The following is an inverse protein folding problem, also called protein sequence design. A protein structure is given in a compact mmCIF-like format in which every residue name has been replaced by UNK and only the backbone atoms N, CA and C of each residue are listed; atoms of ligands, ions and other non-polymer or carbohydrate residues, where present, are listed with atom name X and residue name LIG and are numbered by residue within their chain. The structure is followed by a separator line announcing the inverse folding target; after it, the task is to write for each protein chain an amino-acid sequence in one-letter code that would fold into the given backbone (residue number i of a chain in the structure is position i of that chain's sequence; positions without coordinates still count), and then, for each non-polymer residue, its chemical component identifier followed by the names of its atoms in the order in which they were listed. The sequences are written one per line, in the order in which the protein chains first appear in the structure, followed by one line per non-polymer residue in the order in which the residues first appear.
data_IF_215898564390
#
_entry.id   IF_215898564390
#
_cell.length_a   1.000
_cell.length_b   1.000
_cell.length_c   1.000
_cell.angle_alpha   90.00
_cell.angle_beta   90.00
_cell.angle_gamma   90.00
#
_symmetry.space_group_name_H-M   'P 1'
#
loop_
_entity.id
_entity.type
_entity.pdbx_description
1 polymer ?
#
# COMPACT_ATOMS: atom_id res chain seq x y z
N UNK A 1 -2.30 -18.92 -1.96
CA UNK A 1 -3.83 -19.11 -1.45
C UNK A 1 -3.59 -20.20 -2.53
N UNK A 2 -4.53 -21.67 -1.32
CA UNK A 2 -4.73 -22.54 -2.23
C UNK A 2 -6.28 -22.85 -2.23
N UNK A 3 -6.85 -22.68 -3.67
CA UNK A 3 -8.64 -22.99 -3.45
C UNK A 3 -8.46 -24.49 -4.24
N UNK A 4 -8.97 -24.91 -3.77
CA UNK A 4 -9.01 -26.45 -3.60
C UNK A 4 -10.20 -26.65 -4.87
N UNK A 5 -10.28 -27.03 -6.37
CA UNK A 5 -11.35 -26.82 -7.18
C UNK A 5 -12.21 -28.18 -6.98
N UNK A 6 -11.70 -29.05 -6.24
CA UNK A 6 -12.89 -30.22 -6.08
C UNK A 6 -13.82 -30.04 -5.27
N UNK A 7 -13.86 -29.05 -4.18
CA UNK A 7 -14.67 -28.58 -3.65
C UNK A 7 -15.76 -27.57 -4.41
N UNK A 8 -15.60 -26.77 -4.93
CA UNK A 8 -16.02 -25.80 -5.97
C UNK A 8 -17.25 -26.29 -6.81
N UNK A 9 -16.87 -27.72 -7.55
CA UNK A 9 -17.52 -28.89 -8.29
C UNK A 9 -19.08 -29.33 -7.96
N UNK A 10 -18.63 -29.50 -6.35
CA UNK A 10 -20.21 -30.01 -6.11
C UNK A 10 -20.66 -29.38 -5.16
N UNK A 11 -20.91 -28.12 -5.01
CA UNK A 11 -21.43 -27.09 -4.08
C UNK A 11 -22.08 -25.78 -5.30
N UNK A 12 -23.30 -26.78 -5.47
CA UNK A 12 -24.33 -25.76 -6.63
C UNK A 12 -24.20 -24.21 -6.43
N UNK A 13 -24.59 -23.87 -5.54
CA UNK A 13 -24.54 -22.70 -4.59
C UNK A 13 -23.78 -21.59 -3.56
N UNK A 14 -22.11 -21.35 -3.96
CA UNK A 14 -21.59 -21.02 -3.06
C UNK A 14 -21.81 -19.60 -2.65
N UNK A 15 -22.19 -19.15 -1.58
CA UNK A 15 -22.65 -17.96 -0.14
C UNK A 15 -21.28 -17.30 -0.04
N UNK A 16 -20.83 -16.17 -0.17
CA UNK A 16 -19.93 -15.50 0.16
C UNK A 16 -20.37 -13.88 0.70
N UNK A 17 -19.63 -13.69 1.56
CA UNK A 17 -20.03 -12.37 2.33
C UNK A 17 -18.74 -11.49 1.78
N UNK A 18 -19.13 -10.38 0.59
CA UNK A 18 -18.37 -9.89 0.33
C UNK A 18 -18.24 -8.07 0.57
N UNK A 19 -17.58 -6.87 1.11
CA UNK A 19 -17.21 -5.88 1.33
C UNK A 19 -16.32 -5.24 0.88
N UNK A 20 -17.00 -4.41 -0.18
CA UNK A 20 -16.10 -3.16 -0.73
C UNK A 20 -16.01 -1.86 0.26
N UNK A 21 -14.77 -1.50 -0.07
CA UNK A 21 -14.50 -0.52 0.95
C UNK A 21 -14.21 0.78 -0.08
N UNK A 22 -15.19 1.98 -0.06
CA UNK A 22 -15.17 2.79 -0.91
C UNK A 22 -14.49 4.26 -0.50
N UNK A 23 -14.51 4.70 0.46
CA UNK A 23 -13.38 5.36 1.21
C UNK A 23 -11.96 5.21 1.57
N UNK A 24 -10.71 5.92 1.03
CA UNK A 24 -9.34 5.63 1.33
C UNK A 24 -9.52 7.43 2.06
N UNK A 25 -9.44 7.10 3.37
CA UNK A 25 -9.05 8.94 3.64
C UNK A 25 -7.78 8.81 3.57
N UNK A 26 -7.29 9.97 2.69
CA UNK A 26 -5.98 10.38 2.48
C UNK A 26 -5.26 10.96 3.22
N UNK A 27 -4.71 10.46 3.91
CA UNK A 27 -3.74 10.81 5.27
C UNK A 27 -2.39 11.54 4.87
N UNK A 28 -1.53 11.49 3.70
CA UNK A 28 -0.57 11.85 3.21
C UNK A 28 0.09 12.34 1.70
N UNK A 29 -0.16 12.98 1.24
CA UNK A 29 0.22 13.13 -0.08
C UNK A 29 1.32 14.50 -0.19
N UNK A 30 1.81 13.77 -1.64
CA UNK A 30 3.19 15.10 -1.83
C UNK A 30 2.72 15.32 -3.65
N UNK A 31 2.08 14.69 -4.03
CA UNK A 31 1.11 15.27 -5.43
C UNK A 31 -0.36 14.88 -5.52
N UNK A 32 -1.30 15.60 -6.63
CA UNK A 32 -2.71 15.15 -6.80
C UNK A 32 -2.87 15.19 -8.10
N UNK A 33 -3.82 14.15 -8.24
CA UNK A 33 -3.78 13.39 -9.64
C UNK A 33 -3.51 12.03 -10.24
N UNK A 34 -2.79 12.22 -11.78
CA UNK A 34 -2.77 10.96 -12.17
C UNK A 34 -1.17 10.75 -11.99
N UNK A 35 -0.48 11.77 -12.27
CA UNK A 35 0.95 12.02 -12.25
C UNK A 35 1.31 13.15 -11.86
N UNK A 36 2.49 13.28 -10.86
CA UNK A 36 3.83 14.45 -10.58
C UNK A 36 3.49 15.33 -11.79
N UNK A 37 3.28 16.52 -11.36
CA UNK A 37 3.70 18.05 -12.33
C UNK A 37 5.23 18.23 -11.96
N UNK A 38 5.46 19.47 -12.70
CA UNK A 38 6.95 20.17 -12.80
C UNK A 38 7.08 20.84 -11.43
N UNK A 39 6.14 21.00 -10.85
CA UNK A 39 5.54 21.96 -9.90
C UNK A 39 5.92 21.16 -8.06
N UNK A 40 5.66 19.80 -8.30
CA UNK A 40 6.12 19.12 -7.08
C UNK A 40 6.90 18.52 -6.97
N UNK A 41 7.06 17.99 -5.87
CA UNK A 41 8.74 17.43 -5.58
C UNK A 41 8.82 16.18 -4.89
N UNK A 42 9.84 15.31 -5.42
CA UNK A 42 9.83 14.05 -4.71
C UNK A 42 9.78 14.39 -3.23
N UNK A 43 9.30 13.33 -2.59
CA UNK A 43 10.15 13.60 -1.15
C UNK A 43 11.20 12.51 -0.78
N UNK A 44 11.95 12.89 0.14
CA UNK A 44 13.28 11.97 0.57
C UNK A 44 12.81 11.34 1.94
N UNK A 45 13.01 10.31 1.92
CA UNK A 45 12.66 9.48 3.31
C UNK A 45 13.96 8.42 2.94
N UNK A 46 14.05 7.82 4.63
CA UNK A 46 15.22 7.00 5.15
C UNK A 46 14.32 5.76 4.92
N UNK A 47 14.80 4.76 4.38
CA UNK A 47 14.68 3.10 4.06
C UNK A 47 14.14 3.01 6.06
N UNK A 48 14.89 3.36 6.64
CA UNK A 48 15.20 2.79 7.88
C UNK A 48 14.06 3.06 8.99
N UNK A 49 13.70 4.59 8.51
CA UNK A 49 12.25 5.42 8.64
C UNK A 49 11.30 5.57 8.58
N UNK A 50 10.62 4.55 7.89
CA UNK A 50 9.14 4.43 7.49
C UNK A 50 8.85 2.59 8.31
N UNK A 51 7.35 2.85 7.91
CA UNK A 51 6.98 1.49 8.37
C UNK A 51 7.40 0.79 7.63
N UNK A 52 7.49 -0.80 8.27
CA UNK A 52 8.13 -1.80 8.18
C UNK A 52 7.24 -2.59 6.47
N UNK A 53 6.03 -2.30 6.04
CA UNK A 53 5.70 -2.84 4.97
C UNK A 53 6.32 -1.99 3.86
N UNK A 54 6.90 -0.65 4.23
CA UNK A 54 7.66 -0.10 2.86
C UNK A 54 9.08 -0.28 2.65
N UNK A 55 9.31 -1.04 4.02
CA UNK A 55 11.14 -1.31 3.95
C UNK A 55 11.07 -2.50 2.80
N UNK A 56 9.99 -3.59 2.77
CA UNK A 56 10.23 -4.93 1.74
C UNK A 56 9.63 -4.50 0.62
N UNK A 57 8.62 -3.26 0.17
CA UNK A 57 8.08 -3.06 -1.22
C UNK A 57 9.42 -1.77 -1.69
N UNK A 58 10.32 -1.16 -0.94
CA UNK A 58 11.38 -0.09 -1.42
C UNK A 58 12.49 -1.32 -1.88
N UNK A 59 12.68 -2.09 -1.67
CA UNK A 59 14.10 -3.18 -1.09
C UNK A 59 13.74 -3.61 -3.01
N UNK A 60 12.45 -3.93 -3.31
CA UNK A 60 12.06 -4.57 -4.86
C UNK A 60 11.16 -4.01 -5.65
N UNK A 61 11.25 -2.16 -5.36
CA UNK A 61 10.84 -1.40 -6.53
C UNK A 61 12.21 -0.93 -7.48
N UNK A 62 12.32 -1.02 -8.70
CA UNK A 62 13.52 -0.46 -9.13
C UNK A 62 12.97 1.07 -9.62
N UNK A 63 13.57 2.03 -9.94
CA UNK A 63 13.71 3.35 -10.33
C UNK A 63 13.31 3.29 -11.34
N UNK A 64 12.07 4.57 -11.49
CA UNK A 64 11.19 4.52 -12.66
C UNK A 64 10.31 3.65 -12.27
N UNK A 65 9.70 2.87 -11.22
CA UNK A 65 8.91 2.07 -11.55
C UNK A 65 7.68 2.66 -10.43
N UNK A 66 5.90 2.66 -10.47
CA UNK A 66 5.40 3.09 -10.29
C UNK A 66 4.07 1.90 -9.37
N UNK A 67 4.36 1.82 -8.07
CA UNK A 67 3.53 0.29 -7.39
C UNK A 67 2.23 1.24 -6.61
N UNK A 68 1.21 0.72 -7.06
CA UNK A 68 0.23 0.64 -5.62
C UNK A 68 0.25 -0.28 -4.82
N UNK A 69 0.35 -0.17 -3.33
CA UNK A 69 0.93 -1.36 -2.04
C UNK A 69 -0.05 -0.91 -1.44
N UNK A 70 -0.26 -2.24 -0.77
CA UNK A 70 -1.11 -2.36 0.30
C UNK A 70 -0.66 -3.17 1.49
N UNK A 71 -0.48 -2.18 2.54
CA UNK A 71 0.57 -2.63 3.33
C UNK A 71 -0.99 -2.80 5.27
N UNK A 72 -0.83 -4.22 5.34
CA UNK A 72 -1.60 -4.68 6.63
C UNK A 72 -1.18 -3.81 7.79
N UNK A 73 -2.17 -3.72 8.44
CA UNK A 73 -2.11 -2.66 9.67
C UNK A 73 -0.64 -3.38 10.94
N UNK A 74 -0.13 -4.70 10.81
CA UNK A 74 0.67 -5.30 11.61
C UNK A 74 2.04 -4.39 10.93
N UNK A 75 2.03 -4.38 9.78
CA UNK A 75 3.29 -3.82 9.04
C UNK A 75 3.06 -1.96 8.95
N UNK A 76 2.44 -1.75 9.59
CA UNK A 76 1.69 -0.09 9.18
C UNK A 76 2.00 0.54 10.75
N UNK A 77 1.14 0.73 11.21
CA UNK A 77 0.75 1.75 12.04
C UNK A 77 0.42 0.83 13.26
N UNK A 78 0.20 -0.16 13.43
CA UNK A 78 -0.26 -1.11 14.39
C UNK A 78 -1.70 -0.88 15.32
N UNK A 79 -1.78 -1.19 16.40
CA UNK A 79 -2.69 -0.92 17.44
C UNK A 79 -2.67 0.92 17.64
N UNK A 80 -1.61 1.71 17.77
CA UNK A 80 -1.60 2.70 18.08
C UNK A 80 -1.79 3.50 16.94
N UNK A 81 -2.58 4.88 17.67
CA UNK A 81 -3.08 5.82 16.74
C UNK A 81 -1.90 6.64 16.85
N UNK A 82 -2.06 7.26 15.10
CA UNK A 82 -0.82 8.28 14.68
C UNK A 82 -1.24 9.04 13.38
N UNK A 83 -0.65 9.16 12.36
CA UNK A 83 -0.93 9.44 11.14
C UNK A 83 -2.53 9.00 10.51
N UNK A 84 -2.63 8.04 11.03
CA UNK A 84 -3.85 6.99 10.41
C UNK A 84 -4.72 6.15 12.00
N UNK A 85 -5.85 6.11 11.66
CA UNK A 85 -6.76 5.16 12.93
C UNK A 85 -5.28 3.93 12.98
N UNK A 86 -5.57 3.31 14.72
CA UNK A 86 -5.38 2.38 15.04
C UNK A 86 -5.98 1.35 14.35
N UNK A 87 -5.22 0.23 13.95
CA UNK A 87 -5.40 -1.28 13.01
C UNK A 87 -6.37 -1.11 11.49
N UNK A 88 -5.90 0.38 11.09
CA UNK A 88 -5.75 0.54 9.34
C UNK A 88 -5.25 -0.26 8.65
N UNK A 89 -5.48 -0.67 7.73
CA UNK A 89 -4.45 -1.19 6.26
C UNK A 89 -4.20 0.08 5.74
N UNK A 90 -2.66 0.37 4.99
CA UNK A 90 -2.70 1.71 4.81
C UNK A 90 -2.50 1.47 3.10
N UNK A 91 -2.52 2.23 2.51
CA UNK A 91 -2.52 2.19 0.76
C UNK A 91 -1.92 3.54 0.49
N UNK A 92 -0.76 3.30 -0.55
CA UNK A 92 0.12 3.94 -0.57
C UNK A 92 0.28 3.87 -2.53
N UNK A 93 -0.14 4.94 -3.39
CA UNK A 93 0.94 4.87 -4.43
C UNK A 93 1.89 5.61 -4.72
N UNK A 94 3.20 5.00 -5.17
CA UNK A 94 3.87 5.00 -5.12
C UNK A 94 4.80 5.10 -6.25
N UNK A 95 5.78 6.27 -6.71
CA UNK A 95 6.49 6.66 -7.79
C UNK A 95 8.09 6.72 -7.43
N UNK A 96 8.49 5.91 -7.71
CA UNK A 96 10.32 5.36 -7.28
C UNK A 96 11.56 6.61 -8.63
N UNK A 97 11.38 7.83 -7.94
CA UNK A 97 12.14 9.05 -9.20
C UNK A 97 13.43 8.43 -8.95
N UNK A 98 14.07 8.56 -8.16
CA UNK A 98 15.42 8.26 -7.70
C UNK A 98 16.12 7.66 -6.20
N UNK A 99 17.43 7.17 -6.69
CA UNK A 99 18.07 6.22 -5.01
C UNK A 99 19.35 7.60 -4.86
N UNK A 100 19.31 8.34 -3.22
CA UNK A 100 20.20 9.15 -3.41
C UNK A 100 21.36 8.09 -2.42
N UNK A 101 22.83 8.22 -2.94
CA UNK A 101 23.69 7.14 -1.70
C UNK A 101 24.25 8.59 -1.08
N UNK A 102 24.06 8.25 0.27
CA UNK A 102 24.87 9.11 1.06
C UNK A 102 26.01 8.97 1.00
#
# INVERSE_FOLDING_TARGET
MLIDEAVFGAATTPRYYTKLYQSLDVFDKNFEGEEPTVFESPTTFFVNGVVAGWTEVLQRMKVGERWEIYIPWQQGYGSSVSAAPAYSTLIFDLNLVSIIKK
#
